data_IF_578965620994
#
_entry.id   IF_578965620994
#
_cell.length_a   1.000
_cell.length_b   1.000
_cell.length_c   1.000
_cell.angle_alpha   90.00
_cell.angle_beta   90.00
_cell.angle_gamma   90.00
#
_symmetry.space_group_name_H-M   'P 1'
#
loop_
_entity.id
_entity.type
_entity.pdbx_description
1 polymer ?
#
# COMPACT_ATOMS: atom_id res chain seq x y z
N UNK A 1 1.59 -31.84 11.53
CA UNK A 1 1.49 -31.95 10.37
C UNK A 1 1.88 -30.43 10.14
N UNK A 2 3.10 -30.41 10.00
CA UNK A 2 3.52 -29.49 10.44
C UNK A 2 3.49 -28.20 8.61
N UNK A 3 2.82 -27.32 8.56
CA UNK A 3 2.17 -26.78 7.38
C UNK A 3 3.40 -25.66 7.69
N UNK A 4 4.55 -25.55 6.66
CA UNK A 4 5.79 -24.77 6.50
C UNK A 4 5.39 -23.94 5.78
N UNK A 5 4.78 -23.03 6.32
CA UNK A 5 4.73 -21.49 5.94
C UNK A 5 6.15 -21.26 5.32
N UNK A 6 6.23 -21.23 4.22
CA UNK A 6 7.57 -20.92 3.38
C UNK A 6 7.23 -19.37 3.18
N UNK A 7 7.93 -18.59 3.39
CA UNK A 7 8.02 -17.04 3.29
C UNK A 7 8.04 -16.60 1.98
N UNK A 8 6.15 -16.53 1.36
CA UNK A 8 5.73 -16.51 0.05
C UNK A 8 6.24 -14.68 0.36
N UNK A 9 7.04 -14.79 -0.53
CA UNK A 9 7.54 -13.37 -1.22
C UNK A 9 6.38 -12.58 -1.46
N UNK A 10 6.47 -11.54 -1.38
CA UNK A 10 5.40 -10.73 -1.73
C UNK A 10 5.55 -9.98 -3.05
N UNK A 11 4.97 -10.26 -3.72
CA UNK A 11 4.99 -9.54 -5.07
C UNK A 11 5.34 -8.32 -5.17
N UNK A 12 6.12 -7.65 -5.33
CA UNK A 12 6.88 -6.61 -5.99
C UNK A 12 6.94 -5.97 -7.15
N UNK A 13 5.23 -5.58 -7.38
CA UNK A 13 4.73 -5.37 -8.96
C UNK A 13 4.35 -3.87 -9.01
N UNK A 14 3.99 -3.45 -8.19
CA UNK A 14 3.16 -2.04 -7.61
C UNK A 14 2.32 -1.80 -7.31
N UNK A 15 1.28 -3.65 -6.80
CA UNK A 15 0.54 -3.40 -5.65
C UNK A 15 0.07 -3.73 -4.44
N UNK A 16 0.23 -3.46 -3.74
CA UNK A 16 -0.08 -3.36 -2.80
C UNK A 16 -0.93 -3.99 -1.47
N UNK A 17 -1.93 -5.35 -1.22
CA UNK A 17 -3.00 -5.88 -0.87
C UNK A 17 -2.99 -5.54 0.50
N UNK A 18 -3.39 -4.31 1.35
CA UNK A 18 -4.12 -4.64 2.45
C UNK A 18 -5.12 -5.34 3.63
N UNK A 19 -5.77 -6.16 2.73
CA UNK A 19 -6.97 -6.98 3.49
C UNK A 19 -6.53 -8.07 4.45
N UNK A 20 -5.30 -8.65 3.99
CA UNK A 20 -4.95 -9.82 5.16
C UNK A 20 -3.91 -8.99 6.21
N UNK A 21 -3.78 -7.79 6.05
CA UNK A 21 -2.83 -7.28 7.13
C UNK A 21 -3.65 -6.69 7.98
N UNK A 22 -3.34 -6.71 9.68
CA UNK A 22 -4.38 -5.88 10.81
C UNK A 22 -4.00 -4.56 11.01
N UNK A 23 -4.87 -3.51 10.85
CA UNK A 23 -4.64 -2.52 11.10
C UNK A 23 -3.50 -1.68 11.83
N UNK A 24 -2.98 -2.34 12.88
CA UNK A 24 -1.66 -2.28 13.23
C UNK A 24 -0.77 -2.19 12.05
N UNK A 25 -0.16 -3.70 11.50
CA UNK A 25 0.64 -3.65 10.83
C UNK A 25 0.74 -2.77 9.04
N UNK A 26 -0.49 -2.56 9.21
CA UNK A 26 -0.93 -1.36 8.16
C UNK A 26 0.30 -0.07 7.50
N UNK A 27 0.86 -0.06 8.98
CA UNK A 27 1.65 1.04 8.19
C UNK A 27 2.95 0.86 8.40
N UNK A 28 3.42 -0.51 9.02
CA UNK A 28 5.03 -0.85 8.40
C UNK A 28 4.84 -1.32 7.02
N UNK A 29 4.11 -2.44 7.16
CA UNK A 29 4.09 -3.42 5.78
C UNK A 29 3.77 -1.90 4.62
N UNK A 30 3.16 -0.64 4.89
CA UNK A 30 3.12 0.66 3.47
C UNK A 30 4.72 0.85 3.55
N UNK A 31 5.26 0.97 3.97
CA UNK A 31 6.91 1.70 4.42
C UNK A 31 7.76 0.90 3.90
N UNK A 32 7.95 -0.33 4.29
CA UNK A 32 8.37 -1.82 3.61
C UNK A 32 8.00 -1.72 2.07
N UNK A 33 6.61 -2.17 1.82
CA UNK A 33 6.31 -2.01 0.33
C UNK A 33 6.93 -0.82 -0.54
N UNK A 34 6.96 0.35 0.04
CA UNK A 34 7.64 2.14 -0.87
C UNK A 34 8.69 1.78 -0.71
N UNK A 35 9.86 1.17 0.36
CA UNK A 35 11.21 0.48 0.27
C UNK A 35 11.49 -0.31 -1.05
N UNK A 36 10.58 -1.46 -0.46
CA UNK A 36 11.26 -2.49 -2.06
C UNK A 36 10.59 -2.19 -3.26
N UNK A 37 9.51 -1.33 -3.59
CA UNK A 37 9.28 -0.66 -4.98
C UNK A 37 10.57 -0.20 -5.26
N UNK A 38 11.19 1.18 -4.08
CA UNK A 38 11.87 1.73 -4.79
C UNK A 38 13.52 1.47 -5.14
N UNK A 39 13.84 0.65 -4.34
CA UNK A 39 15.02 -0.74 -4.80
C UNK A 39 14.43 -1.88 -6.41
N UNK A 40 13.63 -1.43 -6.54
CA UNK A 40 13.54 -2.09 -7.84
C UNK A 40 12.38 -0.76 -8.93
N UNK A 41 13.03 0.08 -8.96
CA UNK A 41 12.94 1.32 -9.66
C UNK A 41 11.19 1.40 -10.11
N UNK A 42 10.72 0.65 -8.92
CA UNK A 42 8.73 0.87 -9.51
C UNK A 42 8.33 2.58 -9.01
N UNK A 43 8.41 3.62 -9.28
CA UNK A 43 7.70 4.46 -8.94
C UNK A 43 6.22 4.84 -8.93
N UNK A 44 5.90 4.27 -9.65
CA UNK A 44 4.10 4.12 -9.42
C UNK A 44 3.64 3.05 -8.65
N UNK A 45 2.89 3.13 -7.39
CA UNK A 45 2.31 2.65 -6.77
C UNK A 45 0.85 2.61 -6.34
N UNK A 46 0.11 1.33 -5.95
CA UNK A 46 -1.51 1.10 -5.57
C UNK A 46 -1.61 0.09 -4.30
N UNK A 47 -2.17 1.24 -3.62
CA UNK A 47 -2.07 0.38 -2.11
C UNK A 47 -3.54 -0.07 -1.84
N UNK A 48 -3.99 -0.98 -2.09
CA UNK A 48 -5.67 -1.58 -1.91
C UNK A 48 -5.64 -1.60 -0.50
N UNK A 49 -6.50 -0.91 0.32
CA UNK A 49 -7.32 -1.08 1.64
C UNK A 49 -8.53 -1.24 1.83
N UNK A 50 -9.17 -1.69 0.27
CA UNK A 50 -10.59 -2.08 0.88
C UNK A 50 -11.77 -0.82 0.98
N UNK A 51 -13.22 -1.17 1.09
CA UNK A 51 -14.21 0.15 1.47
C UNK A 51 -14.45 -0.56 2.54
N UNK A 52 -14.08 -0.81 3.79
CA UNK A 52 -14.96 -0.71 4.77
C UNK A 52 -15.16 0.21 5.50
N UNK A 53 -14.58 0.93 7.08
CA UNK A 53 -14.98 1.53 7.64
C UNK A 53 -13.99 2.82 7.69
N UNK A 54 -12.66 2.34 6.43
CA UNK A 54 -12.23 3.54 6.22
C UNK A 54 -10.42 3.16 7.16
N UNK A 55 -10.46 2.65 8.35
CA UNK A 55 -8.99 2.81 9.06
C UNK A 55 -8.02 2.52 8.80
N UNK A 56 -7.82 1.38 7.76
CA UNK A 56 -6.26 1.07 7.02
C UNK A 56 -6.66 2.84 6.16
N UNK A 57 -7.25 2.96 5.08
CA UNK A 57 -7.05 5.10 4.64
C UNK A 57 -6.59 5.36 5.14
N UNK A 58 -7.03 5.85 6.43
CA UNK A 58 -6.67 6.71 7.31
C UNK A 58 -5.44 6.24 7.62
N UNK A 59 -4.85 5.72 7.95
CA UNK A 59 -3.24 5.11 8.17
C UNK A 59 -2.64 5.28 6.88
N UNK A 60 -2.99 4.66 5.53
CA UNK A 60 -2.37 5.00 4.49
C UNK A 60 -1.89 6.55 4.18
N UNK A 61 -3.18 6.96 4.32
CA UNK A 61 -3.40 8.77 4.21
C UNK A 61 -2.39 9.38 5.09
N UNK A 62 -2.31 8.89 6.45
CA UNK A 62 -1.61 9.77 7.53
C UNK A 62 -0.35 9.39 7.46
N UNK A 63 0.50 8.39 7.06
CA UNK A 63 1.59 7.95 6.61
C UNK A 63 2.39 8.86 5.11
N UNK A 64 1.02 7.90 3.55
CA UNK A 64 2.25 9.22 2.76
C UNK A 64 1.59 10.69 2.80
N UNK A 65 1.45 11.16 3.69
CA UNK A 65 1.50 12.46 3.82
C UNK A 65 2.67 13.24 4.46
N UNK A 66 2.99 12.69 5.07
CA UNK A 66 4.49 12.35 5.89
C UNK A 66 5.79 11.90 5.07
N UNK A 67 5.69 11.07 4.70
CA UNK A 67 6.45 10.02 3.78
C UNK A 67 7.85 10.96 3.17
N UNK A 68 8.92 10.62 3.34
CA UNK A 68 10.13 11.38 2.50
C UNK A 68 9.73 10.50 0.89
N UNK A 69 10.22 10.87 0.06
CA UNK A 69 9.91 9.88 -1.75
C UNK A 69 8.80 10.24 -2.02
N UNK A 70 7.27 10.35 -1.17
CA UNK A 70 6.53 10.76 -2.15
C UNK A 70 6.65 11.75 -2.60
N UNK A 71 5.70 11.88 -4.01
CA UNK A 71 5.33 13.12 -4.54
C UNK A 71 4.17 13.47 -4.52
N UNK A 72 2.81 12.62 -4.80
CA UNK A 72 1.83 13.03 -5.21
C UNK A 72 1.16 11.65 -5.00
N UNK A 73 -0.43 11.52 -3.86
CA UNK A 73 -1.26 10.86 -3.81
C UNK A 73 -2.77 11.07 -4.22
N UNK A 74 -3.62 10.00 -4.72
CA UNK A 74 -4.69 10.38 -5.02
C UNK A 74 -5.51 8.70 -4.83
N UNK A 75 -6.82 8.96 -4.82
CA UNK A 75 -7.59 7.57 -4.56
C UNK A 75 -8.04 7.27 -6.10
N UNK A 76 -7.92 6.10 -6.37
CA UNK A 76 -8.29 5.08 -7.27
C UNK A 76 -9.57 5.81 -7.84
N UNK A 77 -9.14 6.10 -9.54
CA UNK A 77 -10.64 7.05 -10.04
C UNK A 77 -11.79 6.84 -10.74
N UNK A 78 -13.22 6.66 -10.26
CA UNK A 78 -13.77 6.76 -11.23
C UNK A 78 -15.01 7.08 -10.50
N UNK A 79 -16.26 8.17 -11.21
CA UNK A 79 -17.20 8.65 -10.30
C UNK A 79 -18.48 7.57 -10.01
N UNK A 80 -18.25 6.82 -9.45
CA UNK A 80 -18.77 5.51 -9.23
C UNK A 80 -18.52 4.70 -8.16
N UNK A 81 -18.12 5.27 -6.24
CA UNK A 81 -18.14 4.38 -5.39
C UNK A 81 -16.35 3.66 -5.61
N UNK A 82 -15.61 4.00 -5.85
CA UNK A 82 -13.97 3.79 -6.42
C UNK A 82 -12.80 3.56 -5.25
N UNK A 83 -13.39 3.72 -4.44
CA UNK A 83 -12.70 4.30 -3.25
C UNK A 83 -12.03 2.76 -2.24
N UNK A 84 -11.69 2.09 -2.97
CA UNK A 84 -10.92 0.69 -2.36
C UNK A 84 -9.49 1.01 -2.36
N UNK A 85 -8.97 1.65 -2.88
CA UNK A 85 -7.40 2.08 -2.93
C UNK A 85 -6.70 3.56 -3.27
N UNK A 86 -5.65 3.79 -3.09
CA UNK A 86 -4.79 4.61 -3.15
C UNK A 86 -3.88 4.56 -3.83
N UNK A 87 -3.39 5.53 -4.93
CA UNK A 87 -2.61 5.36 -6.45
C UNK A 87 -1.15 6.11 -5.45
N UNK A 88 0.09 6.46 -5.46
CA UNK A 88 0.96 7.10 -4.64
C UNK A 88 2.06 6.86 -6.16
N UNK A 89 2.18 7.81 -6.57
CA UNK A 89 3.56 8.41 -7.10
C UNK A 89 4.73 9.01 -6.35
N UNK A 90 6.08 8.05 -6.97
CA UNK A 90 7.40 8.41 -5.99
C UNK A 90 8.25 8.93 -6.59
N UNK A 91 8.98 9.47 -5.57
CA UNK A 91 10.45 9.73 -6.31
C UNK A 91 11.88 8.76 -6.45
N UNK A 92 12.05 8.67 -7.79
CA UNK A 92 12.87 7.70 -7.97
C UNK A 92 14.33 8.09 -7.30
#
# INVERSE_FOLDING_TARGET
MDEQQQPNEYPIDGTLDLHMFAPEDTKEAVEEYIRACLEKNITTIRIVHGKGIGVKREIVHSLLKTHPNVVRYRHEGGSGGGWGATVVDLRP
#
